data_IF_688856040063
#
_entry.id   IF_688856040063
#
_cell.length_a   1.000
_cell.length_b   1.000
_cell.length_c   1.000
_cell.angle_alpha   90.00
_cell.angle_beta   90.00
_cell.angle_gamma   90.00
#
_symmetry.space_group_name_H-M   'P 1'
#
loop_
_entity.id
_entity.type
_entity.pdbx_description
1 polymer ?
#
# COMPACT_ATOMS: atom_id res chain seq x y z
N UNK A 1 -9.86 10.81 -13.46
CA UNK A 1 -10.49 9.83 -12.23
C UNK A 1 -10.98 10.74 -11.30
N UNK A 2 -11.96 10.81 -10.61
CA UNK A 2 -12.30 11.84 -9.15
C UNK A 2 -12.92 11.39 -7.88
N UNK A 3 -12.25 11.63 -7.18
CA UNK A 3 -11.76 11.41 -5.48
C UNK A 3 -12.93 12.59 -5.30
N UNK A 4 -14.06 12.19 -4.52
CA UNK A 4 -15.05 12.99 -3.38
C UNK A 4 -15.01 12.35 -2.08
N UNK A 5 -14.20 13.60 -1.49
CA UNK A 5 -13.69 13.90 0.28
C UNK A 5 -15.50 14.00 0.59
N UNK A 6 -16.14 13.14 1.02
CA UNK A 6 -17.65 13.59 1.56
C UNK A 6 -17.26 14.35 3.19
N UNK A 7 -16.15 14.04 3.67
CA UNK A 7 -15.64 14.86 4.96
C UNK A 7 -14.42 15.44 5.13
N UNK A 8 -14.48 16.52 3.89
CA UNK A 8 -13.51 17.51 3.20
C UNK A 8 -14.35 18.48 3.26
N UNK A 9 -13.72 19.62 3.70
CA UNK A 9 -14.37 21.19 3.32
C UNK A 9 -12.93 21.74 2.70
N UNK A 10 -13.07 22.51 1.53
CA UNK A 10 -12.14 22.86 0.52
C UNK A 10 -11.65 24.27 2.10
N UNK A 11 -12.47 25.46 2.12
CA UNK A 11 -12.38 26.16 2.75
C UNK A 11 -11.68 25.86 4.07
N UNK A 12 -11.93 24.68 4.81
CA UNK A 12 -11.53 24.79 5.93
C UNK A 12 -9.83 24.05 5.63
N UNK A 13 -9.35 23.31 4.50
CA UNK A 13 -7.80 22.92 4.07
C UNK A 13 -7.50 24.38 3.25
N UNK A 14 -8.51 25.17 2.87
CA UNK A 14 -7.39 26.26 2.50
C UNK A 14 -6.70 27.40 3.88
N UNK A 15 -7.57 27.33 5.21
CA UNK A 15 -7.27 28.15 5.99
C UNK A 15 -5.71 27.26 6.70
N UNK A 16 -6.04 26.15 6.84
CA UNK A 16 -4.81 25.50 7.32
C UNK A 16 -3.86 25.25 6.55
N UNK A 17 -3.88 25.48 5.32
CA UNK A 17 -2.73 25.91 4.33
C UNK A 17 -2.21 27.18 4.13
N UNK A 18 -2.96 28.16 4.50
CA UNK A 18 -2.64 29.49 4.41
C UNK A 18 -1.83 29.82 6.44
N UNK A 19 -2.40 29.18 7.17
CA UNK A 19 -1.91 29.71 9.01
C UNK A 19 -1.01 28.93 9.17
N UNK A 20 -0.51 27.52 8.21
CA UNK A 20 0.59 27.06 7.86
C UNK A 20 2.08 28.05 7.65
N UNK A 21 2.59 28.91 8.18
CA UNK A 21 3.48 30.13 7.37
C UNK A 21 4.37 29.61 6.73
N UNK A 22 4.94 30.39 6.10
CA UNK A 22 5.88 30.07 4.48
C UNK A 22 7.51 29.15 5.20
N UNK A 23 7.69 28.61 6.32
CA UNK A 23 8.66 28.10 7.66
C UNK A 23 8.11 27.05 7.51
N UNK A 24 6.97 26.25 7.70
CA UNK A 24 6.90 24.92 7.89
C UNK A 24 6.44 24.18 6.83
N UNK A 25 7.56 23.68 5.97
CA UNK A 25 7.42 22.74 5.01
C UNK A 25 6.87 21.50 5.21
N UNK A 26 6.05 21.15 6.41
CA UNK A 26 5.45 20.24 6.37
C UNK A 26 4.15 20.56 7.06
N UNK A 27 3.16 21.27 6.86
CA UNK A 27 2.15 21.93 6.42
C UNK A 27 0.97 20.89 6.05
N UNK A 28 0.44 19.94 7.13
CA UNK A 28 -0.05 19.25 7.06
C UNK A 28 -1.34 19.45 6.98
N UNK A 29 -2.23 19.30 6.41
CA UNK A 29 -3.92 19.41 6.35
C UNK A 29 -4.63 18.56 7.36
N UNK A 30 -4.78 18.77 8.26
CA UNK A 30 -5.31 17.87 9.45
C UNK A 30 -6.91 17.35 8.84
N UNK A 31 -6.79 18.30 8.26
CA UNK A 31 -8.44 18.04 7.41
C UNK A 31 -8.04 17.06 6.23
N UNK A 32 -7.89 17.22 5.69
CA UNK A 32 -7.44 16.31 4.39
C UNK A 32 -6.88 14.99 5.19
N UNK A 33 -5.99 14.99 6.03
CA UNK A 33 -5.11 13.87 6.43
C UNK A 33 -6.10 12.65 7.74
N UNK A 34 -7.51 13.45 8.03
CA UNK A 34 -8.95 12.85 8.46
C UNK A 34 -9.15 11.87 7.74
N UNK A 35 -9.50 12.16 6.43
CA UNK A 35 -10.36 12.16 5.15
C UNK A 35 -10.41 10.60 5.53
N UNK A 36 -12.13 9.68 5.52
CA UNK A 36 -11.82 8.36 5.27
C UNK A 36 -11.80 8.48 4.27
N UNK A 37 -11.41 8.95 2.86
CA UNK A 37 -11.02 7.90 1.67
C UNK A 37 -9.35 8.11 1.43
N UNK A 38 -8.81 8.21 2.05
CA UNK A 38 -7.03 7.71 2.42
C UNK A 38 -7.24 6.43 3.19
N UNK A 39 -8.38 5.83 3.96
CA UNK A 39 -8.40 4.75 4.77
C UNK A 39 -9.52 3.53 4.12
N UNK A 40 -10.10 3.63 3.29
CA UNK A 40 -11.14 2.93 2.27
C UNK A 40 -9.66 1.95 1.45
N UNK A 41 -9.80 0.56 1.50
CA UNK A 41 -9.00 -0.60 0.67
C UNK A 41 -8.85 -0.26 -0.82
N UNK A 42 -9.99 -0.02 -1.26
CA UNK A 42 -9.88 0.49 -2.97
C UNK A 42 -9.71 1.56 -3.39
N UNK A 43 -9.56 2.73 -2.86
CA UNK A 43 -9.48 3.84 -3.14
C UNK A 43 -7.57 3.85 -2.90
N UNK A 44 -7.30 2.81 -3.07
CA UNK A 44 -5.76 3.03 -3.73
C UNK A 44 -5.55 2.88 -4.66
N UNK A 45 -6.71 1.73 -5.46
CA UNK A 45 -6.59 1.62 -7.08
C UNK A 45 -6.68 3.24 -7.40
N UNK A 46 -7.99 3.62 -6.91
CA UNK A 46 -8.42 4.73 -7.80
C UNK A 46 -7.18 5.86 -7.70
N UNK A 47 -6.78 5.68 -6.41
CA UNK A 47 -5.45 6.78 -6.28
C UNK A 47 -4.25 6.56 -7.17
N UNK A 48 -4.06 5.46 -7.73
CA UNK A 48 -2.55 5.11 -8.10
C UNK A 48 -3.05 4.24 -10.02
N UNK A 49 -4.12 3.73 -9.76
CA UNK A 49 -4.64 3.23 -11.18
C UNK A 49 -4.69 4.18 -12.63
N UNK A 50 -5.42 5.56 -12.25
CA UNK A 50 -5.68 6.56 -13.21
C UNK A 50 -4.33 7.23 -13.67
N UNK A 51 -4.22 8.19 -14.54
CA UNK A 51 -2.91 9.01 -14.97
C UNK A 51 -3.12 10.15 -14.56
N UNK A 52 -4.41 10.83 -14.07
CA UNK A 52 -4.90 11.73 -12.98
C UNK A 52 -5.89 11.65 -12.48
N UNK A 53 -5.86 12.15 -11.06
CA UNK A 53 -7.05 12.15 -10.28
C UNK A 53 -6.97 13.66 -9.72
N UNK A 54 -8.37 14.18 -10.01
CA UNK A 54 -8.72 15.16 -9.01
C UNK A 54 -9.72 15.24 -7.87
N UNK A 55 -9.12 15.90 -6.77
CA UNK A 55 -9.44 15.68 -5.25
C UNK A 55 -10.63 16.67 -5.09
N UNK A 56 -12.08 16.24 -5.15
CA UNK A 56 -13.62 17.42 -4.63
C UNK A 56 -13.70 16.75 -2.83
N UNK A 57 -14.54 18.47 -2.62
CA UNK A 57 -14.64 18.20 -1.06
C UNK A 57 -15.88 17.71 -1.12
N UNK A 58 -16.72 17.87 -0.02
CA UNK A 58 -18.24 17.42 0.34
C UNK A 58 -19.38 18.61 -0.65
N UNK A 59 -18.94 19.36 -1.58
CA UNK A 59 -19.77 20.93 -2.21
C UNK A 59 -19.80 20.59 -3.60
N UNK A 60 -18.59 19.58 -3.65
CA UNK A 60 -18.03 19.36 -5.31
C UNK A 60 -16.94 20.15 -5.73
N UNK A 61 -16.33 21.14 -4.71
CA UNK A 61 -15.55 21.45 -5.01
C UNK A 61 -13.91 21.52 -5.18
N UNK A 62 -12.98 22.02 -6.34
CA UNK A 62 -11.89 21.58 -6.41
C UNK A 62 -11.04 21.69 -5.36
N UNK A 63 -10.09 20.39 -4.42
CA UNK A 63 -8.95 21.04 -3.86
C UNK A 63 -7.89 20.95 -4.80
N UNK A 64 -7.82 20.21 -5.32
CA UNK A 64 -6.77 19.83 -5.91
C UNK A 64 -6.40 18.56 -7.14
N UNK A 65 -5.17 18.33 -7.58
CA UNK A 65 -4.97 17.03 -7.94
C UNK A 65 -4.12 16.28 -7.07
N UNK A 66 -3.86 15.08 -7.86
CA UNK A 66 -2.65 14.20 -7.02
C UNK A 66 -1.23 14.42 -7.60
N UNK A 67 -1.37 15.21 -8.72
CA UNK A 67 -0.43 15.44 -8.74
C UNK A 67 0.43 16.89 -8.27
N UNK A 68 -0.47 18.01 -8.36
CA UNK A 68 0.03 19.20 -7.29
C UNK A 68 -0.67 18.71 -5.58
N UNK A 69 -1.08 18.02 -5.17
CA UNK A 69 -1.09 17.54 -3.70
C UNK A 69 -0.33 16.53 -3.52
N UNK A 70 0.83 16.10 -4.42
CA UNK A 70 1.99 14.70 -4.37
C UNK A 70 2.62 14.54 -2.77
N UNK A 71 3.10 15.99 -2.20
CA UNK A 71 3.97 15.77 -0.72
C UNK A 71 2.10 15.81 0.17
N UNK A 72 1.68 16.22 0.05
CA UNK A 72 0.64 15.91 0.90
C UNK A 72 -0.11 14.49 1.09
N UNK A 73 0.12 13.99 -0.09
CA UNK A 73 -0.84 12.62 -0.30
C UNK A 73 0.66 11.81 0.16
N UNK A 74 1.65 12.11 -0.23
CA UNK A 74 2.83 11.24 0.08
C UNK A 74 2.78 10.92 1.53
N UNK A 75 2.65 12.08 2.17
CA UNK A 75 2.56 12.10 3.83
C UNK A 75 1.28 11.09 4.45
N UNK A 76 0.17 11.38 4.04
CA UNK A 76 -0.96 10.39 4.52
C UNK A 76 -1.06 8.97 4.02
N UNK A 77 0.01 8.56 2.79
CA UNK A 77 0.10 7.62 2.33
C UNK A 77 0.99 6.53 2.33
N UNK A 78 2.04 7.08 2.75
CA UNK A 78 3.58 6.17 2.26
C UNK A 78 4.01 6.18 1.03
N UNK A 79 3.45 6.69 0.18
CA UNK A 79 3.14 6.87 -1.28
C UNK A 79 4.48 7.35 -1.85
N UNK A 80 5.53 7.44 -2.08
CA UNK A 80 6.36 7.91 -2.58
C UNK A 80 5.99 8.78 -3.31
N UNK A 81 6.53 10.62 -3.59
CA UNK A 81 5.90 11.32 -4.67
C UNK A 81 6.78 11.20 -6.16
N UNK A 82 7.29 10.64 -6.70
CA UNK A 82 7.79 10.44 -8.10
C UNK A 82 6.44 9.44 -8.28
N UNK A 83 6.01 8.08 -7.48
CA UNK A 83 5.10 7.61 -7.75
C UNK A 83 3.24 8.09 -8.14
N UNK A 84 3.19 9.30 -7.39
CA UNK A 84 1.89 10.16 -7.34
C UNK A 84 2.17 11.06 -8.62
N UNK A 85 3.55 11.56 -9.08
CA UNK A 85 3.54 12.65 -10.09
C UNK A 85 3.68 11.81 -11.54
N UNK A 86 3.88 10.35 -11.35
CA UNK A 86 3.68 9.69 -12.76
C UNK A 86 5.63 9.35 -13.25
N UNK A 87 6.69 9.50 -11.86
CA UNK A 87 8.17 9.62 -12.75
C UNK A 87 8.61 8.52 -12.39
N UNK A 88 7.98 7.82 -11.12
CA UNK A 88 8.54 6.04 -10.93
C UNK A 88 7.20 5.13 -11.49
N UNK A 89 7.58 4.44 -11.88
CA UNK A 89 6.53 3.24 -12.30
C UNK A 89 6.41 2.35 -10.97
N UNK A 90 5.01 2.34 -11.01
CA UNK A 90 4.39 1.10 -9.98
C UNK A 90 5.21 -0.43 -8.98
N UNK A 91 6.06 -0.77 -10.63
CA UNK A 91 6.14 -2.24 -10.78
C UNK A 91 7.58 -1.96 -10.25
N UNK A 92 8.28 -0.96 -10.58
CA UNK A 92 9.78 -0.93 -9.50
C UNK A 92 9.78 -0.86 -7.88
N UNK A 93 8.20 -0.73 -7.73
CA UNK A 93 8.47 -0.66 -6.23
C UNK A 93 8.31 -1.66 -5.65
N UNK A 94 9.04 -2.29 -4.45
CA UNK A 94 8.89 -3.61 -3.41
C UNK A 94 7.63 -3.91 -3.13
N UNK A 95 7.85 -5.01 -3.06
CA UNK A 95 6.06 -5.72 -2.43
C UNK A 95 5.85 -4.95 -1.02
N UNK A 96 7.14 -4.91 -0.10
CA UNK A 96 7.13 -4.62 0.94
C UNK A 96 6.66 -3.21 0.91
N UNK A 97 7.28 -2.41 0.05
CA UNK A 97 6.55 -1.12 -0.22
C UNK A 97 5.22 -0.76 -0.54
N UNK A 98 4.79 -1.38 -1.77
CA UNK A 98 3.30 -1.64 -2.04
C UNK A 98 2.29 -2.25 -0.65
N UNK A 99 2.49 -2.98 -0.08
CA UNK A 99 2.07 -3.25 0.91
C UNK A 99 1.80 -2.42 2.40
N UNK A 100 3.01 -1.74 2.45
CA UNK A 100 2.69 -1.16 3.60
C UNK A 100 1.97 0.29 2.89
N UNK A 101 1.73 0.65 2.33
CA UNK A 101 0.65 1.90 1.24
C UNK A 101 -0.88 1.37 1.48
N UNK A 102 -1.12 0.08 2.32
CA UNK A 102 -2.30 -0.67 2.78
C UNK A 102 -2.79 -0.70 4.13
N UNK A 103 -1.23 -0.54 4.64
CA UNK A 103 -1.23 -0.89 6.05
C UNK A 103 -2.49 -0.07 7.33
N UNK A 104 -3.07 0.76 6.49
CA UNK A 104 -3.49 1.60 7.46
C UNK A 104 -5.34 1.63 6.92
N UNK A 105 -5.33 0.91 5.69
CA UNK A 105 -6.36 1.09 5.29
C UNK A 105 -7.38 -0.17 5.91
N UNK A 106 -8.82 0.20 5.71
CA UNK A 106 -9.78 -0.70 6.09
C UNK A 106 -11.17 -1.08 4.91
N UNK A 107 -11.08 -2.01 5.09
CA UNK A 107 -12.28 -2.55 4.30
C UNK A 107 -13.96 -2.83 5.00
N UNK A 108 -14.70 -3.08 4.10
CA UNK A 108 -16.38 -3.17 5.16
C UNK A 108 -16.03 -4.62 5.33
N UNK A 109 -16.47 -5.70 4.22
CA UNK A 109 -15.76 -7.10 4.42
C UNK A 109 -13.91 -7.23 4.25
N UNK A 110 -13.85 -7.95 5.51
CA UNK A 110 -12.52 -8.30 6.31
C UNK A 110 -11.70 -8.74 5.10
N UNK A 111 -12.05 -9.86 4.15
CA UNK A 111 -11.15 -9.95 2.59
C UNK A 111 -10.72 -9.04 1.61
N UNK A 112 -11.95 -8.30 1.13
CA UNK A 112 -12.24 -6.81 0.84
C UNK A 112 -10.29 -6.47 0.57
N UNK A 113 -9.96 -6.41 2.00
CA UNK A 113 -8.19 -6.10 2.37
C UNK A 113 -7.43 -6.63 1.49
N UNK A 114 -7.53 -8.02 0.94
CA UNK A 114 -6.54 -8.86 0.20
C UNK A 114 -6.71 -8.38 -1.02
N UNK A 115 -8.23 -8.28 -1.49
CA UNK A 115 -9.13 -7.89 -3.13
C UNK A 115 -8.97 -6.94 -3.32
N UNK A 116 -8.88 -5.97 -3.07
CA UNK A 116 -8.32 -4.49 -3.16
C UNK A 116 -6.98 -4.26 -3.33
N UNK A 117 -6.16 -5.33 -3.03
CA UNK A 117 -4.81 -5.44 -3.75
C UNK A 117 -4.23 -5.60 -4.96
N UNK A 118 -5.06 -7.11 -5.14
CA UNK A 118 -4.80 -7.73 -6.45
C UNK A 118 -4.21 -6.49 -7.74
N UNK A 119 -5.02 -5.65 -7.65
CA UNK A 119 -5.02 -4.91 -9.23
C UNK A 119 -2.96 -4.27 -8.82
N UNK A 120 -3.17 -3.66 -7.84
CA UNK A 120 -1.66 -3.56 -7.09
C UNK A 120 -0.44 -3.71 -7.75
N UNK A 121 -0.95 -5.39 -7.41
CA UNK A 121 0.24 -6.54 -7.62
C UNK A 121 0.50 -6.82 -8.77
N UNK A 122 -0.58 -6.43 -9.13
CA UNK A 122 -0.78 -7.15 -10.88
C UNK A 122 -1.09 -8.77 -10.72
N UNK A 123 -2.20 -9.11 -9.96
CA UNK A 123 -1.88 -10.86 -9.59
C UNK A 123 -3.80 -11.04 -9.92
N UNK A 124 -4.34 -12.35 -9.84
CA UNK A 124 -5.35 -12.78 -9.92
C UNK A 124 -5.70 -13.56 -9.39
N UNK A 125 -7.11 -13.96 -8.32
CA UNK A 125 -7.46 -14.76 -7.63
C UNK A 125 -8.82 -14.81 -7.60
N UNK A 126 -9.47 -15.89 -7.43
CA UNK A 126 -11.15 -15.80 -7.05
C UNK A 126 -11.52 -15.09 -5.72
N UNK A 127 -12.38 -14.45 -5.95
CA UNK A 127 -12.84 -13.99 -4.80
C UNK A 127 -13.69 -14.91 -3.71
N UNK A 128 -13.50 -15.34 -2.97
CA UNK A 128 -14.40 -16.28 -1.82
C UNK A 128 -14.91 -15.41 -0.82
N UNK A 129 -16.47 -14.85 -0.72
CA UNK A 129 -16.78 -14.57 0.36
C UNK A 129 -16.86 -15.48 1.68
N UNK A 130 -16.36 -15.13 2.98
CA UNK A 130 -16.72 -16.29 3.96
C UNK A 130 -15.44 -17.28 4.37
N UNK A 131 -14.38 -17.01 3.32
CA UNK A 131 -13.40 -17.28 4.05
C UNK A 131 -12.02 -17.15 4.78
N UNK A 132 -12.54 -15.84 5.28
CA UNK A 132 -11.73 -14.77 6.54
C UNK A 132 -10.66 -14.50 5.07
N UNK A 133 -10.54 -13.01 5.90
CA UNK A 133 -9.34 -12.16 6.43
C UNK A 133 -7.91 -13.09 5.79
N UNK A 134 -7.63 -13.73 7.03
CA UNK A 134 -6.46 -14.00 6.85
C UNK A 134 -6.01 -15.05 5.86
N UNK A 135 -7.08 -15.75 5.44
CA UNK A 135 -6.79 -17.16 4.51
C UNK A 135 -7.06 -16.00 2.92
N UNK A 136 -7.93 -15.45 3.12
CA UNK A 136 -8.01 -14.49 1.44
C UNK A 136 -6.35 -14.07 1.39
N UNK A 137 -5.71 -13.22 2.35
CA UNK A 137 -4.46 -12.43 2.37
C UNK A 137 -3.33 -13.76 2.31
N UNK A 138 -3.50 -14.40 2.84
CA UNK A 138 -2.15 -15.71 2.48
C UNK A 138 -2.64 -16.32 1.13
N UNK A 139 -3.79 -16.60 0.42
CA UNK A 139 -3.42 -16.59 -1.03
C UNK A 139 -3.36 -15.34 -1.60
N UNK A 140 -3.46 -14.33 -1.10
CA UNK A 140 -2.67 -12.99 -2.08
C UNK A 140 -1.65 -13.32 -2.16
N UNK A 141 -0.29 -13.44 -0.65
CA UNK A 141 0.72 -13.62 -1.24
C UNK A 141 1.03 -14.72 -1.57
N UNK A 142 0.19 -15.98 -2.14
CA UNK A 142 0.82 -16.91 -2.38
C UNK A 142 0.80 -16.68 -4.31
N UNK A 143 -0.57 -15.70 -4.89
CA UNK A 143 -0.27 -16.02 -6.32
C UNK A 143 1.26 -14.92 -6.30
N UNK A 144 1.02 -14.00 -5.17
CA UNK A 144 2.51 -12.45 -5.68
C UNK A 144 3.36 -13.42 -5.71
N UNK A 145 4.01 -14.57 -4.75
CA UNK A 145 5.22 -15.41 -4.93
C UNK A 145 5.54 -16.73 -6.06
N UNK A 146 4.38 -16.83 -6.49
CA UNK A 146 4.45 -17.59 -8.14
C UNK A 146 5.04 -16.76 -9.32
N UNK A 147 4.79 -15.14 -9.24
CA UNK A 147 5.14 -14.41 -10.24
C UNK A 147 5.97 -13.84 -10.27
N UNK A 148 6.63 -12.98 -8.77
CA UNK A 148 7.53 -11.91 -8.49
C UNK A 148 8.70 -12.80 -7.29
N UNK A 149 9.58 -12.52 -7.43
CA UNK A 149 11.15 -13.16 -6.97
C UNK A 149 11.63 -12.21 -5.87
N UNK A 150 10.65 -10.55 -5.75
CA UNK A 150 11.04 -10.12 -4.67
C UNK A 150 10.85 -10.47 -3.15
N UNK A 151 12.32 -10.64 -2.32
CA UNK A 151 11.90 -10.98 -0.98
C UNK A 151 11.40 -10.50 0.37
N UNK A 152 11.58 -8.73 -0.01
CA UNK A 152 10.71 -7.91 0.63
C UNK A 152 9.22 -8.27 0.96
N UNK A 153 8.60 -9.28 0.25
CA UNK A 153 7.75 -10.21 0.69
C UNK A 153 7.49 -10.29 1.82
N UNK A 154 8.85 -11.13 2.54
CA UNK A 154 8.97 -11.23 3.96
C UNK A 154 9.07 -10.91 5.05
N UNK A 155 9.40 -9.33 4.44
CA UNK A 155 9.85 -8.33 5.08
C UNK A 155 8.66 -7.71 6.27
N UNK A 156 7.52 -8.26 6.38
CA UNK A 156 6.63 -8.22 8.26
C UNK A 156 7.45 -8.14 9.38
N UNK A 157 6.56 -7.51 9.92
CA UNK A 157 6.69 -7.64 11.20
C UNK A 157 5.31 -8.04 12.21
N UNK A 158 5.09 -9.06 12.91
CA UNK A 158 3.97 -9.45 13.77
C UNK A 158 3.65 -8.65 14.38
N UNK A 159 2.33 -8.39 14.85
CA UNK A 159 2.00 -7.39 15.50
C UNK A 159 1.80 -8.11 17.27
N UNK A 160 2.45 -7.20 18.18
CA UNK A 160 3.10 -7.86 19.38
C UNK A 160 1.65 -8.17 20.48
N UNK A 161 0.49 -7.53 19.79
CA UNK A 161 -0.47 -7.37 20.80
C UNK A 161 -0.97 -8.78 20.85
N UNK A 162 -0.55 -9.99 20.23
CA UNK A 162 -0.81 -11.32 19.77
C UNK A 162 0.01 -11.73 21.10
N UNK A 163 -0.10 -11.36 22.02
CA UNK A 163 0.62 -12.26 23.12
C UNK A 163 -0.27 -13.98 23.51
N UNK A 164 -1.11 -14.43 23.18
CA UNK A 164 -0.88 -15.91 22.52
C UNK A 164 0.22 -16.51 21.42
N UNK A 165 0.85 -17.18 22.35
CA UNK A 165 1.69 -18.19 21.37
C UNK A 165 1.43 -18.71 20.20
N UNK A 166 0.78 -18.52 19.27
CA UNK A 166 -0.28 -18.92 18.25
C UNK A 166 1.12 -19.26 17.14
N UNK A 167 1.64 -20.74 16.95
CA UNK A 167 2.28 -21.02 16.01
C UNK A 167 1.45 -20.17 14.68
N UNK A 168 2.70 -19.44 13.96
CA UNK A 168 2.53 -18.81 12.72
C UNK A 168 3.51 -19.40 11.59
N UNK A 169 2.57 -19.18 10.14
CA UNK A 169 3.48 -19.41 9.23
C UNK A 169 4.57 -18.24 8.89
N UNK A 170 4.83 -18.25 7.60
CA UNK A 170 5.90 -17.38 6.81
C UNK A 170 5.37 -16.01 6.98
N UNK A 171 3.96 -16.44 6.30
CA UNK A 171 3.33 -15.13 5.57
C UNK A 171 2.30 -14.17 6.71
N UNK A 172 2.52 -13.11 5.88
CA UNK A 172 1.91 -12.23 7.07
C UNK A 172 0.49 -12.64 7.04
N UNK A 173 -0.49 -11.91 7.88
CA UNK A 173 -2.09 -12.18 8.02
C UNK A 173 -2.74 -10.95 7.54
N UNK A 174 -1.95 -9.88 7.55
CA UNK A 174 -3.25 -8.49 7.18
C UNK A 174 -1.82 -7.49 6.41
N UNK A 175 -1.62 -6.61 5.57
CA UNK A 175 -1.45 -5.37 5.22
C UNK A 175 -0.51 -5.03 6.48
N UNK A 176 -1.45 -4.44 7.56
CA UNK A 176 -0.90 -3.92 8.48
C UNK A 176 0.56 -4.08 9.28
N UNK A 177 0.92 -5.73 9.16
CA UNK A 177 2.27 -6.26 9.54
C UNK A 177 3.22 -5.69 8.74
N UNK A 178 3.07 -4.76 7.54
CA UNK A 178 4.49 -4.47 6.44
C UNK A 178 4.37 -2.30 7.16
N UNK A 179 3.36 -1.91 8.00
CA UNK A 179 3.39 -0.53 8.42
C UNK A 179 4.52 0.42 8.58
N UNK A 180 5.70 -0.88 9.23
CA UNK A 180 7.05 -0.08 9.17
C UNK A 180 8.31 -0.51 7.87
N UNK A 181 7.64 -1.16 6.84
CA UNK A 181 8.12 -1.51 5.62
C UNK A 181 8.28 -0.95 4.63
N UNK A 182 7.74 0.60 4.39
CA UNK A 182 7.59 1.06 3.61
C UNK A 182 8.96 1.79 2.66
N UNK A 183 10.16 1.64 3.48
CA UNK A 183 11.51 1.85 3.38
C UNK A 183 12.27 0.56 3.09
N UNK A 184 11.71 -0.24 3.19
CA UNK A 184 12.59 -1.46 2.17
C UNK A 184 12.56 -1.35 0.90
N UNK A 185 13.58 -1.57 0.27
CA UNK A 185 13.79 -1.56 -1.11
C UNK A 185 14.72 -2.51 -1.49
N UNK A 186 15.00 -3.37 -2.61
CA UNK A 186 15.71 -4.54 -2.84
C UNK A 186 16.66 -3.77 -3.73
N UNK A 187 17.92 -4.86 -2.70
CA UNK A 187 19.22 -4.32 -2.55
C UNK A 187 19.79 -4.51 -4.39
N UNK A 188 19.98 -3.19 -5.64
CA UNK A 188 20.25 -2.89 -6.49
C UNK A 188 21.57 -3.63 -6.93
N UNK A 189 21.25 -4.28 -7.93
CA UNK A 189 22.82 -4.93 -8.61
C UNK A 189 23.60 -6.01 -7.94
N UNK A 190 22.96 -6.37 -6.96
CA UNK A 190 22.67 -8.34 -6.51
C UNK A 190 22.29 -9.50 -7.46
N UNK A 191 21.33 -8.78 -8.03
CA UNK A 191 20.75 -9.70 -9.45
C UNK A 191 22.29 -10.49 -10.11
N UNK A 192 23.38 -9.44 -10.24
CA UNK A 192 24.29 -10.17 -10.85
C UNK A 192 25.45 -11.09 -10.32
N UNK A 193 24.63 -11.02 -9.52
CA UNK A 193 25.76 -11.91 -8.32
C UNK A 193 24.84 -13.23 -7.42
N UNK A 194 23.34 -13.23 -8.03
CA UNK A 194 22.11 -14.02 -7.87
C UNK A 194 22.75 -14.85 -8.96
N UNK A 195 22.51 -16.64 -8.49
CA UNK A 195 22.14 -16.99 -9.60
C UNK A 195 21.22 -17.53 -10.03
N UNK A 196 21.02 -17.69 -11.77
CA UNK A 196 19.49 -17.32 -12.05
C UNK A 196 18.41 -17.92 -11.75
N UNK A 197 18.62 -18.47 -10.44
CA UNK A 197 17.66 -19.22 -10.12
C UNK A 197 17.69 -19.06 -8.82
N UNK A 198 17.71 -17.99 -8.13
CA UNK A 198 17.33 -17.17 -6.73
C UNK A 198 16.09 -17.19 -6.81
N UNK A 199 15.24 -18.02 -7.15
CA UNK A 199 13.79 -18.20 -7.03
C UNK A 199 13.09 -18.87 -5.37
N UNK A 200 12.37 -17.80 -4.94
CA UNK A 200 11.31 -18.66 -4.27
C UNK A 200 10.01 -19.23 -4.79
N UNK A 201 10.00 -20.33 -4.10
CA UNK A 201 8.97 -21.04 -4.67
C UNK A 201 8.18 -21.35 -3.36
N UNK A 202 6.62 -21.02 -3.62
CA UNK A 202 5.62 -22.34 -2.81
C UNK A 202 5.48 -23.63 -3.28
N UNK A 203 6.12 -24.47 -2.59
CA UNK A 203 5.58 -26.17 -2.55
C UNK A 203 4.67 -27.11 -1.49
N UNK A 204 4.15 -27.55 -2.02
CA UNK A 204 3.55 -28.59 -0.83
C UNK A 204 4.15 -28.96 0.51
N UNK A 205 5.41 -28.79 0.40
CA UNK A 205 5.94 -28.65 2.07
C UNK A 205 6.76 -27.66 2.66
N UNK A 206 6.20 -26.48 1.79
CA UNK A 206 6.23 -25.19 2.57
C UNK A 206 7.16 -24.30 1.31
N UNK A 207 8.08 -23.39 1.75
CA UNK A 207 8.30 -22.33 0.65
C UNK A 207 10.15 -22.93 0.90
N UNK A 208 10.56 -22.82 -0.78
CA UNK A 208 11.80 -23.17 -1.02
C UNK A 208 12.44 -21.42 -1.38
N UNK A 209 13.47 -21.53 -0.73
CA UNK A 209 14.10 -20.32 -1.03
C UNK A 209 15.91 -20.41 -1.17
N UNK A 210 16.27 -19.97 -2.61
CA UNK A 210 18.06 -20.04 -2.66
C UNK A 210 18.47 -19.28 -2.42
N UNK A 211 19.21 -19.33 -1.12
CA UNK A 211 20.15 -18.37 -0.46
C UNK A 211 21.43 -18.25 -1.11
N UNK A 212 21.77 -17.01 -1.53
CA UNK A 212 22.66 -16.52 -1.71
C UNK A 212 24.32 -16.78 -0.82
N UNK A 213 25.56 -17.65 -1.12
CA UNK A 213 26.45 -17.53 0.31
C UNK A 213 27.42 -17.19 -0.77
#
# INVERSE_FOLDING_TARGET
>A
CYAYLVDVSRDTFLREIQDNGPGDEMAVSATLCKSRWFTRGWTLQELLAPSNVVFYDKDWLEIGTRTSLAELVSLITMIPTPVLKGDQDLKSCTIAQRMSWAAERRTTRAEDLAYCLMGIFGVGMPTLYGEGAIRAFIRLQEEIIKYNDDGTIFAWKASSNNSNNQERGLLAWSPSEFIDSGKITAVQGWQKYLAPSSDHTMTNRGLRITLVI
#
